data_IF_959753256359
#
_entry.id   IF_959753256359
#
_cell.length_a   1.000
_cell.length_b   1.000
_cell.length_c   1.000
_cell.angle_alpha   90.00
_cell.angle_beta   90.00
_cell.angle_gamma   90.00
#
_symmetry.space_group_name_H-M   'P 1'
#
loop_
_entity.id
_entity.type
_entity.pdbx_description
1 polymer ?
#
# COMPACT_ATOMS: atom_id res chain seq x y z
N UNK A 1 19.19 1.10 -4.43
CA UNK A 1 18.14 2.37 -4.29
C UNK A 1 17.69 1.99 -2.86
N UNK A 2 16.97 2.88 -2.25
CA UNK A 2 16.49 2.53 -0.80
C UNK A 2 14.67 2.18 -1.14
N UNK A 3 14.17 1.15 0.19
CA UNK A 3 13.00 0.46 -0.54
C UNK A 3 11.86 1.42 0.47
N UNK A 4 11.01 1.87 0.00
CA UNK A 4 10.14 2.24 0.52
C UNK A 4 8.56 1.05 1.03
N UNK A 5 8.39 1.05 2.61
CA UNK A 5 7.13 0.53 2.86
C UNK A 5 6.31 1.26 2.79
N UNK A 6 4.98 0.76 2.34
CA UNK A 6 3.83 0.93 2.30
C UNK A 6 2.60 -0.03 3.17
N UNK A 7 2.39 0.61 3.89
CA UNK A 7 0.70 -0.40 4.36
C UNK A 7 -0.73 -0.14 3.98
N UNK A 8 -1.06 -1.19 3.34
CA UNK A 8 -2.17 -1.02 2.66
C UNK A 8 -3.77 -2.06 3.35
N UNK A 9 -4.75 -0.90 3.49
CA UNK A 9 -5.49 -1.64 4.23
C UNK A 9 -6.56 -2.24 2.95
N UNK A 10 -6.75 -3.56 2.95
CA UNK A 10 -7.61 -4.27 2.19
C UNK A 10 -9.11 -4.43 3.06
N UNK A 11 -10.34 -4.16 2.41
CA UNK A 11 -11.58 -4.23 3.21
C UNK A 11 -12.64 -5.06 2.33
N UNK A 12 -12.77 -6.43 2.75
CA UNK A 12 -13.84 -7.26 1.87
C UNK A 12 -15.72 -7.15 2.56
N UNK A 13 -16.34 -6.84 1.85
CA UNK A 13 -18.09 -6.74 1.78
C UNK A 13 -18.54 -8.44 2.09
N UNK A 14 -19.47 -8.31 3.45
CA UNK A 14 -19.56 -7.73 4.15
C UNK A 14 -18.93 -7.95 5.22
N UNK A 15 -18.71 -6.27 5.84
CA UNK A 15 -17.52 -6.07 6.46
C UNK A 15 -17.02 -6.86 7.98
N UNK A 16 -16.34 -8.03 7.70
CA UNK A 16 -16.26 -9.04 8.81
C UNK A 16 -14.93 -9.02 8.77
N UNK A 17 -13.56 -8.98 7.87
CA UNK A 17 -12.53 -8.58 7.89
C UNK A 17 -12.06 -7.77 7.46
N UNK A 18 -10.83 -6.72 7.76
CA UNK A 18 -9.87 -5.96 7.56
C UNK A 18 -8.06 -6.91 7.44
N UNK A 19 -7.70 -6.83 6.29
CA UNK A 19 -6.75 -6.95 5.79
C UNK A 19 -5.32 -5.65 6.04
N UNK A 20 -4.19 -6.07 6.96
CA UNK A 20 -3.24 -4.99 6.43
C UNK A 20 -1.79 -5.73 5.86
N UNK A 21 -1.58 -4.93 4.50
CA UNK A 21 -0.76 -5.43 3.70
C UNK A 21 0.50 -4.71 3.89
N UNK A 22 1.47 -5.24 4.56
CA UNK A 22 2.72 -4.72 4.14
C UNK A 22 3.52 -4.33 2.64
N UNK A 23 3.30 -3.49 2.31
CA UNK A 23 4.06 -3.62 0.77
C UNK A 23 5.15 -2.59 0.72
N UNK A 24 6.25 -3.55 0.02
CA UNK A 24 7.52 -2.78 0.22
C UNK A 24 7.97 -2.53 -1.57
N UNK A 25 8.21 -1.38 -1.57
CA UNK A 25 8.09 -1.28 -3.03
C UNK A 25 9.61 -0.83 -3.27
N UNK A 26 10.69 -0.94 -3.95
CA UNK A 26 11.60 -0.30 -5.13
C UNK A 26 11.78 0.20 -6.21
N UNK A 27 11.79 1.39 -6.37
CA UNK A 27 11.98 2.01 -7.53
C UNK A 27 13.32 3.09 -7.64
N UNK A 28 13.68 3.41 -8.69
CA UNK A 28 14.81 4.56 -8.96
C UNK A 28 14.30 6.00 -9.35
N UNK A 29 13.14 6.31 -9.04
CA UNK A 29 12.13 7.26 -8.82
C UNK A 29 11.22 7.84 -7.67
N UNK A 30 10.99 8.86 -7.44
CA UNK A 30 10.18 9.15 -6.17
C UNK A 30 8.98 8.37 -6.39
N UNK A 31 8.50 7.71 -5.66
CA UNK A 31 7.37 6.66 -5.00
C UNK A 31 6.79 7.81 -4.07
N UNK A 32 7.32 8.73 -3.77
CA UNK A 32 6.36 10.04 -3.19
C UNK A 32 5.60 10.72 -3.81
N UNK A 33 5.70 10.70 -5.10
CA UNK A 33 4.64 11.44 -6.14
C UNK A 33 3.41 10.49 -5.66
N UNK A 34 2.47 11.58 -5.54
CA UNK A 34 1.03 11.15 -5.61
C UNK A 34 0.22 10.51 -6.75
N UNK A 35 0.76 10.65 -8.12
CA UNK A 35 0.74 9.57 -9.29
C UNK A 35 0.67 8.42 -9.08
N UNK A 36 2.26 8.25 -8.43
CA UNK A 36 2.88 7.26 -8.40
C UNK A 36 2.05 6.23 -7.41
N UNK A 37 1.84 6.58 -6.53
CA UNK A 37 0.85 5.83 -5.74
C UNK A 37 -0.19 5.98 -5.63
N UNK A 38 -1.22 6.44 -6.08
CA UNK A 38 -2.67 6.39 -7.04
C UNK A 38 -1.96 4.96 -8.09
N UNK A 39 -1.77 5.35 -8.62
CA UNK A 39 -1.28 3.83 -9.55
C UNK A 39 -0.86 2.35 -9.25
N UNK A 40 0.01 2.44 -7.86
CA UNK A 40 -0.08 1.57 -7.14
C UNK A 40 -1.18 1.08 -6.50
N UNK A 41 -1.97 2.07 -6.08
CA UNK A 41 -3.31 1.64 -5.67
C UNK A 41 -4.29 0.74 -6.58
N UNK A 42 -3.93 1.46 -7.45
CA UNK A 42 -5.22 1.13 -8.65
C UNK A 42 -4.42 -0.55 -9.20
N UNK A 43 -3.43 -0.47 -9.37
CA UNK A 43 -2.69 -1.68 -9.78
C UNK A 43 -2.67 -3.05 -8.35
N UNK A 44 -2.70 -2.61 -7.40
CA UNK A 44 -3.86 -3.90 -6.47
C UNK A 44 -5.38 -4.08 -6.20
N UNK A 45 -5.61 -2.88 -6.41
CA UNK A 45 -7.35 -3.25 -6.49
C UNK A 45 -6.92 -4.09 -8.05
N UNK A 46 -6.53 -3.83 -9.04
CA UNK A 46 -6.65 -4.80 -10.20
C UNK A 46 -6.42 -6.25 -9.94
N UNK A 47 -5.63 -6.27 -9.40
CA UNK A 47 -4.44 -7.89 -8.83
C UNK A 47 -5.50 -8.26 -8.12
N UNK A 48 -5.98 -7.88 -6.89
CA UNK A 48 -6.99 -8.23 -6.03
C UNK A 48 -8.59 -8.65 -6.98
N UNK A 49 -8.78 -8.34 -7.82
CA UNK A 49 -10.13 -8.64 -8.57
C UNK A 49 -9.78 -9.57 -10.01
N UNK A 50 -8.78 -9.69 -10.60
CA UNK A 50 -7.55 -10.64 -11.40
C UNK A 50 -7.21 -12.15 -10.29
N UNK A 51 -7.94 -11.95 -8.92
CA UNK A 51 -7.20 -13.27 -7.72
C UNK A 51 -8.96 -13.31 -7.44
N UNK A 52 -9.80 -13.27 -8.09
CA UNK A 52 -11.17 -13.19 -7.63
C UNK A 52 -11.85 -12.57 -6.55
N UNK A 53 -11.02 -11.63 -5.90
CA UNK A 53 -11.66 -11.18 -5.04
C UNK A 53 -12.00 -9.53 -4.90
N UNK A 54 -13.44 -9.69 -5.01
CA UNK A 54 -14.29 -8.77 -5.71
C UNK A 54 -15.25 -8.09 -4.69
N UNK A 55 -15.75 -6.36 -5.09
CA UNK A 55 -15.79 -5.81 -4.26
C UNK A 55 -15.01 -5.11 -2.77
N UNK A 56 -13.71 -5.43 -2.90
CA UNK A 56 -12.65 -4.87 -2.27
C UNK A 56 -12.39 -3.54 -2.27
N UNK A 57 -12.44 -2.86 -0.88
CA UNK A 57 -11.88 -1.58 -0.39
C UNK A 57 -10.63 -1.73 -0.15
N UNK A 58 -9.68 -0.93 -1.45
CA UNK A 58 -8.17 -0.98 -1.05
C UNK A 58 -7.87 0.38 -0.51
N UNK A 59 -7.18 0.93 0.67
CA UNK A 59 -6.35 2.16 0.99
C UNK A 59 -5.07 2.32 1.24
N UNK A 60 -4.53 3.46 1.36
CA UNK A 60 -3.23 3.64 2.31
C UNK A 60 -3.86 3.61 3.25
N UNK A 61 -2.77 2.82 4.72
CA UNK A 61 -3.38 3.15 5.76
C UNK A 61 -2.18 4.22 6.24
N UNK A 62 -3.13 5.51 6.44
CA UNK A 62 -2.11 6.52 7.49
C UNK A 62 -1.78 6.42 8.27
N UNK A 63 -0.93 6.57 9.08
CA UNK A 63 0.15 6.27 10.34
C UNK A 63 0.15 7.79 11.35
N UNK A 64 0.31 7.27 12.30
CA UNK A 64 -0.06 8.52 13.24
C UNK A 64 0.85 9.85 12.56
N UNK A 65 1.70 9.85 12.33
CA UNK A 65 2.32 10.77 12.04
C UNK A 65 1.78 11.66 10.66
N UNK A 66 1.24 11.29 9.91
CA UNK A 66 0.45 11.16 9.08
C UNK A 66 0.63 10.72 7.34
N UNK A 67 1.93 10.20 7.43
CA UNK A 67 2.80 9.68 6.87
C UNK A 67 1.97 8.29 5.88
N UNK A 68 1.92 7.85 4.64
CA UNK A 68 1.45 6.51 4.64
C UNK A 68 2.64 5.15 3.99
N UNK A 69 3.68 6.26 4.64
CA UNK A 69 5.05 5.36 4.03
C UNK A 69 5.72 5.49 5.53
N UNK A 70 7.52 4.46 5.31
CA UNK A 70 8.45 4.19 6.15
C UNK A 70 9.37 4.26 5.09
N UNK A 71 10.10 5.15 4.87
CA UNK A 71 11.27 5.28 4.35
C UNK A 71 12.60 4.25 5.58
N UNK A 72 12.84 3.46 5.22
CA UNK A 72 13.78 2.81 6.25
C UNK A 72 15.49 3.42 6.19
N UNK A 73 15.62 4.20 7.54
CA UNK A 73 16.68 4.79 7.59
C UNK A 73 17.82 3.80 8.23
N UNK A 74 18.83 3.89 7.80
CA UNK A 74 20.00 2.77 7.40
C UNK A 74 20.05 2.31 9.14
N UNK A 75 19.37 2.75 10.35
CA UNK A 75 19.59 2.16 11.70
C UNK A 75 18.78 1.51 12.57
N UNK A 76 17.89 0.21 11.89
CA UNK A 76 17.14 -0.72 12.23
C UNK A 76 18.32 -1.76 12.21
N UNK A 77 19.57 -1.93 13.00
CA UNK A 77 20.94 -2.65 13.53
C UNK A 77 21.01 -3.33 12.41
#
# INVERSE_FOLDING_TARGET
MKPCLFLLTITVPPVREQQIVRLQVKSDGSVLDPAVQLFILELMKQKLVENGVLNTTVTWRVQPDGTIFHKKKRDDL
#
